data_IF_608489596690
#
_entry.id   IF_608489596690
#
_cell.length_a   1.000
_cell.length_b   1.000
_cell.length_c   1.000
_cell.angle_alpha   90.00
_cell.angle_beta   90.00
_cell.angle_gamma   90.00
#
_symmetry.space_group_name_H-M   'P 1'
#
loop_
_entity.id
_entity.type
_entity.pdbx_description
1 polymer ?
#
# COMPACT_ATOMS: atom_id res chain seq x y z
N UNK A 1 7.43 6.65 -18.50
CA UNK A 1 6.77 7.36 -17.52
C UNK A 1 6.83 6.42 -16.77
N UNK A 2 7.65 6.86 -15.59
CA UNK A 2 7.89 6.88 -14.25
C UNK A 2 6.44 6.53 -13.33
N UNK A 3 6.69 5.81 -11.76
CA UNK A 3 5.17 5.80 -11.23
C UNK A 3 5.18 7.37 -10.61
N UNK A 4 6.34 7.96 -10.41
CA UNK A 4 6.15 9.79 -9.78
C UNK A 4 5.78 10.60 -10.64
N UNK A 5 5.18 10.29 -12.28
CA UNK A 5 4.84 10.88 -13.05
C UNK A 5 3.45 10.72 -12.94
N UNK A 6 2.90 9.83 -12.58
CA UNK A 6 1.81 9.41 -13.02
C UNK A 6 0.51 9.16 -11.66
N UNK A 7 1.39 9.35 -10.56
CA UNK A 7 0.56 9.04 -9.10
C UNK A 7 1.25 10.36 -8.06
N UNK A 8 0.29 11.27 -8.38
CA UNK A 8 0.36 12.42 -7.38
C UNK A 8 0.39 12.73 -6.76
N UNK A 9 -0.47 11.53 -5.58
CA UNK A 9 -1.62 11.77 -4.80
C UNK A 9 -0.83 10.70 -3.55
N UNK A 10 0.03 9.75 -3.75
CA UNK A 10 0.69 8.76 -3.18
C UNK A 10 0.33 8.56 -1.73
N UNK A 11 -0.11 7.87 -1.24
CA UNK A 11 -0.68 7.14 0.35
C UNK A 11 0.17 6.79 0.87
N UNK A 12 1.43 6.51 0.51
CA UNK A 12 2.77 5.85 1.13
C UNK A 12 2.52 4.47 1.32
N UNK A 13 1.76 3.02 0.96
CA UNK A 13 1.61 1.81 1.07
C UNK A 13 2.81 1.05 0.83
N UNK A 14 3.21 1.31 0.33
CA UNK A 14 4.45 0.51 -0.33
C UNK A 14 4.30 -0.30 -1.20
N UNK A 15 3.40 -0.86 -1.82
CA UNK A 15 2.58 -1.95 -3.25
C UNK A 15 4.15 -2.24 -3.93
N UNK A 16 4.42 -0.94 -4.19
CA UNK A 16 5.57 -0.08 -5.29
C UNK A 16 6.94 -1.06 -5.25
N UNK A 17 7.23 -0.96 -3.72
CA UNK A 17 8.19 -1.67 -3.38
C UNK A 17 7.69 -3.11 -3.48
N UNK A 18 7.41 -3.96 -3.21
CA UNK A 18 7.02 -5.50 -3.33
C UNK A 18 6.78 -5.77 -4.81
N UNK A 19 5.91 -4.74 -5.56
CA UNK A 19 6.01 -4.98 -7.24
C UNK A 19 7.13 -4.75 -7.73
N UNK A 20 8.05 -4.42 -7.46
CA UNK A 20 9.16 -4.39 -8.66
C UNK A 20 10.52 -5.08 -8.64
N UNK A 21 10.33 -5.91 -9.68
CA UNK A 21 11.39 -6.59 -10.01
C UNK A 21 13.04 -7.01 -10.08
N UNK A 22 12.90 -5.16 -9.87
CA UNK A 22 14.31 -4.89 -9.91
C UNK A 22 14.95 -4.53 -8.59
N UNK A 23 13.43 -4.31 -7.85
CA UNK A 23 14.41 -4.16 -6.47
C UNK A 23 14.66 -2.07 -6.51
N UNK A 24 14.30 -1.52 -7.30
CA UNK A 24 14.87 0.05 -7.43
C UNK A 24 13.72 0.54 -6.53
N UNK A 25 13.11 0.04 -6.47
CA UNK A 25 11.78 1.15 -5.29
C UNK A 25 12.51 1.18 -3.92
N UNK A 26 12.28 2.69 -3.43
CA UNK A 26 12.30 3.25 -2.41
C UNK A 26 11.18 3.58 -1.63
N UNK A 27 10.55 4.63 -0.31
CA UNK A 27 9.91 4.91 -0.16
C UNK A 27 10.84 6.42 1.04
N UNK A 28 10.89 7.58 0.65
CA UNK A 28 11.54 8.85 1.38
C UNK A 28 10.24 9.85 1.43
N UNK A 29 10.70 10.78 2.20
CA UNK A 29 10.01 12.01 2.89
C UNK A 29 10.38 12.77 1.91
N UNK A 30 9.80 13.66 1.26
CA UNK A 30 9.65 14.71 0.32
C UNK A 30 9.88 15.93 1.23
N UNK A 31 10.09 16.98 0.70
CA UNK A 31 10.06 18.84 1.83
C UNK A 31 8.82 18.56 2.47
N UNK A 32 7.45 18.36 2.36
CA UNK A 32 6.38 18.40 3.11
C UNK A 32 6.71 17.47 3.84
N UNK A 33 7.36 16.45 4.07
CA UNK A 33 7.04 15.36 4.81
C UNK A 33 6.44 14.28 4.28
N UNK A 34 5.71 14.44 3.08
CA UNK A 34 4.63 13.04 2.84
C UNK A 34 5.90 12.03 2.08
N UNK A 35 5.34 10.86 2.51
CA UNK A 35 6.25 9.78 2.06
C UNK A 35 5.92 9.66 0.59
N UNK A 36 6.88 9.52 -0.13
CA UNK A 36 6.88 9.57 -1.63
C UNK A 36 7.54 8.37 -2.23
N UNK A 37 7.47 7.72 -3.39
CA UNK A 37 8.23 6.58 -4.20
C UNK A 37 9.45 7.54 -4.46
N UNK A 38 10.63 6.79 -4.38
CA UNK A 38 12.09 6.64 -5.37
C UNK A 38 12.44 5.79 -5.70
N UNK A 39 12.71 6.03 -7.26
CA UNK A 39 13.38 4.74 -7.64
C UNK A 39 14.77 5.05 -8.21
N UNK A 40 15.80 3.98 -7.85
CA UNK A 40 16.83 3.79 -8.65
C UNK A 40 16.96 3.56 -10.04
N UNK A 41 17.07 5.10 -10.66
CA UNK A 41 17.49 4.74 -12.22
C UNK A 41 18.27 4.06 -12.66
N UNK A 42 19.33 3.78 -12.08
CA UNK A 42 20.36 3.05 -12.72
C UNK A 42 20.34 1.23 -12.43
N UNK A 43 19.48 0.42 -12.10
CA UNK A 43 18.97 -0.50 -11.86
C UNK A 43 17.61 -0.51 -12.20
N UNK A 44 16.76 0.87 -12.66
CA UNK A 44 15.22 0.57 -13.39
C UNK A 44 15.11 0.18 -14.73
N UNK A 45 15.07 -1.20 -14.89
CA UNK A 45 14.42 -1.29 -16.29
C UNK A 45 12.85 -0.96 -17.22
N UNK A 46 12.55 -0.11 -16.34
CA UNK A 46 11.22 0.48 -16.76
C UNK A 46 10.34 -0.71 -17.41
N UNK A 47 10.15 -1.73 -16.24
CA UNK A 47 9.17 -2.30 -16.59
C UNK A 47 7.84 -2.12 -16.41
N UNK A 48 7.50 -1.25 -15.91
CA UNK A 48 5.51 -0.49 -14.89
C UNK A 48 5.12 -1.27 -14.29
N UNK A 49 5.99 -2.14 -13.35
CA UNK A 49 5.35 -3.21 -12.22
C UNK A 49 4.70 -2.27 -10.92
N UNK A 50 5.45 -1.22 -10.81
CA UNK A 50 5.69 -0.28 -9.60
C UNK A 50 4.46 0.39 -9.78
N UNK A 51 3.91 0.69 -11.36
CA UNK A 51 2.20 1.48 -11.57
C UNK A 51 1.66 0.31 -11.83
N UNK A 52 1.95 -0.94 -12.10
CA UNK A 52 0.71 -2.17 -12.06
C UNK A 52 -0.06 -2.69 -10.85
N UNK A 53 1.20 -2.42 -9.55
CA UNK A 53 0.43 -2.58 -8.41
C UNK A 53 0.32 -1.20 -7.49
N UNK A 54 0.32 0.12 -8.09
CA UNK A 54 -0.07 1.00 -7.58
C UNK A 54 -1.49 0.77 -7.35
N UNK A 55 -2.64 0.89 -6.37
CA UNK A 55 -4.01 0.71 -6.40
C UNK A 55 -4.57 1.90 -6.85
N UNK A 56 -3.46 3.16 -6.52
CA UNK A 56 -4.25 4.50 -7.21
C UNK A 56 -4.12 4.57 -8.71
N UNK A 57 -3.21 3.79 -9.62
CA UNK A 57 -3.19 3.95 -10.80
C UNK A 57 -4.08 2.67 -11.58
N UNK A 58 -3.88 1.53 -10.75
CA UNK A 58 -4.51 0.34 -10.90
C UNK A 58 -5.73 0.04 -9.81
N UNK A 59 -7.20 0.67 -9.94
CA UNK A 59 -8.35 0.33 -8.48
C UNK A 59 -8.19 -0.82 -8.39
N UNK A 60 -8.50 -1.68 -7.85
CA UNK A 60 -8.71 -2.65 -6.61
C UNK A 60 -10.57 -2.88 -6.40
N UNK A 61 -11.18 -4.01 -6.83
CA UNK A 61 -12.27 -4.09 -6.13
C UNK A 61 -11.99 -4.38 -4.63
N UNK A 62 -12.54 -2.89 -3.59
CA UNK A 62 -12.23 -3.21 -1.97
C UNK A 62 -13.66 -3.78 -1.53
N UNK A 63 -13.58 -4.88 -0.86
CA UNK A 63 -14.52 -5.24 0.53
C UNK A 63 -15.43 -4.06 0.87
N UNK A 64 -16.96 -3.96 1.05
CA UNK A 64 -17.49 -3.53 2.21
C UNK A 64 -17.40 -4.01 3.84
N UNK A 65 -16.63 -2.58 4.33
CA UNK A 65 -16.12 -2.79 5.56
C UNK A 65 -17.40 -2.38 6.22
N UNK A 66 -17.57 -2.84 7.31
CA UNK A 66 -18.85 -2.28 8.50
C UNK A 66 -17.65 -1.72 9.76
N UNK A 67 -17.14 -2.07 10.18
CA UNK A 67 -16.17 -1.82 11.05
C UNK A 67 -14.64 -1.38 10.87
N UNK A 68 -14.13 -0.89 11.93
CA UNK A 68 -13.05 -0.26 11.82
C UNK A 68 -11.95 -0.31 12.61
N UNK A 69 -10.90 -0.77 13.32
CA UNK A 69 -10.51 -0.82 14.32
C UNK A 69 -9.22 0.40 14.82
N UNK A 70 -9.32 0.48 15.97
CA UNK A 70 -8.41 1.68 16.53
C UNK A 70 -7.05 0.91 16.40
N UNK A 71 -5.82 1.82 16.49
CA UNK A 71 -4.46 1.04 16.49
C UNK A 71 -3.57 1.86 16.94
N UNK A 72 -2.06 1.67 17.19
CA UNK A 72 -1.52 2.13 18.03
C UNK A 72 -0.18 2.80 16.62
N UNK A 73 0.33 4.18 16.91
CA UNK A 73 0.84 4.59 15.88
C UNK A 73 2.03 3.93 15.76
N UNK A 74 2.63 2.87 15.94
CA UNK A 74 3.56 1.79 15.14
C UNK A 74 3.24 1.58 14.01
N UNK A 75 1.93 1.26 13.73
CA UNK A 75 1.46 0.55 12.74
C UNK A 75 1.84 1.76 11.40
N UNK A 76 1.54 3.35 11.83
CA UNK A 76 2.16 3.44 10.59
C UNK A 76 3.71 3.48 10.35
N UNK A 77 4.57 3.47 11.47
CA UNK A 77 6.06 3.42 11.07
C UNK A 77 6.71 1.86 10.56
N UNK A 78 5.52 0.79 10.64
CA UNK A 78 6.09 -0.74 10.54
C UNK A 78 6.92 -0.50 8.94
N UNK A 79 7.51 -1.60 8.63
CA UNK A 79 8.39 -2.30 7.23
C UNK A 79 7.52 -2.69 6.71
N UNK A 80 6.01 -2.14 5.77
CA UNK A 80 5.19 -2.66 5.02
C UNK A 80 5.67 -3.25 3.91
N UNK A 81 6.68 -3.49 3.44
CA UNK A 81 6.96 -4.40 2.11
C UNK A 81 7.06 -5.56 2.93
N UNK A 82 8.10 -5.72 4.02
CA UNK A 82 8.00 -6.92 4.99
C UNK A 82 6.80 -7.05 5.37
N UNK A 83 6.23 -6.86 5.77
CA UNK A 83 4.21 -7.43 6.24
C UNK A 83 3.67 -7.77 4.79
N UNK A 84 3.64 -7.37 4.06
CA UNK A 84 2.98 -7.67 2.40
C UNK A 84 3.83 -9.06 2.32
N UNK A 85 5.38 -8.77 2.04
CA UNK A 85 5.79 -10.03 1.52
C UNK A 85 5.45 -11.44 2.47
N UNK A 86 5.04 -11.10 3.62
CA UNK A 86 4.72 -12.23 5.04
C UNK A 86 3.58 -12.54 4.78
N UNK A 87 2.87 -11.61 4.49
CA UNK A 87 1.10 -12.05 4.05
C UNK A 87 1.06 -12.83 2.88
N UNK A 88 1.67 -12.58 1.59
CA UNK A 88 1.27 -12.78 0.71
C UNK A 88 2.02 -14.54 1.10
N UNK A 89 3.13 -14.70 1.70
CA UNK A 89 3.83 -15.89 1.82
C UNK A 89 2.71 -16.99 2.25
N UNK A 90 2.65 -16.28 3.62
CA UNK A 90 1.49 -17.40 4.57
C UNK A 90 0.56 -17.60 3.63
N UNK A 91 -0.49 -16.55 3.48
CA UNK A 91 -1.60 -16.90 2.18
C UNK A 91 -1.72 -17.81 1.02
N UNK A 92 -0.11 -17.97 0.55
CA UNK A 92 -0.06 -19.10 -0.47
C UNK A 92 0.37 -20.36 0.32
N UNK A 93 0.59 -20.62 1.46
CA UNK A 93 0.78 -21.86 2.09
C UNK A 93 -0.93 -22.20 2.73
N UNK A 94 -1.49 -21.68 2.17
CA UNK A 94 -3.21 -21.87 2.89
C UNK A 94 -3.25 -21.94 4.35
N UNK A 95 -2.46 -21.46 5.44
CA UNK A 95 -2.71 -21.03 6.15
C UNK A 95 -3.85 -19.69 6.63
N UNK A 96 -4.52 -19.76 7.35
CA UNK A 96 -5.03 -18.24 7.73
C UNK A 96 -4.47 -16.95 8.48
N UNK A 97 -4.38 -16.17 7.46
CA UNK A 97 -3.59 -14.62 7.79
C UNK A 97 -4.65 -13.38 7.83
N UNK A 98 -4.35 -12.91 9.34
CA UNK A 98 -4.89 -11.86 9.30
C UNK A 98 -4.25 -10.66 8.89
N UNK A 99 -4.65 -9.92 8.45
CA UNK A 99 -3.90 -8.47 7.97
C UNK A 99 -4.58 -7.29 8.54
N UNK A 100 -4.26 -6.69 9.05
CA UNK A 100 -4.88 -5.19 9.60
C UNK A 100 -3.82 -4.19 9.09
N UNK A 101 -4.33 -3.38 8.32
CA UNK A 101 -3.93 -2.04 7.64
C UNK A 101 -5.10 -1.11 7.12
N UNK A 102 -4.99 0.47 7.21
CA UNK A 102 -5.74 1.50 6.58
C UNK A 102 -6.25 1.30 5.38
N UNK A 103 -7.17 1.59 4.78
CA UNK A 103 -7.92 1.26 3.38
C UNK A 103 -6.94 1.17 2.16
N UNK A 104 -5.26 2.11 1.93
CA UNK A 104 -4.38 2.28 0.93
C UNK A 104 -3.74 0.99 0.93
N UNK A 105 -3.37 0.26 2.39
CA UNK A 105 -2.70 -0.74 3.09
C UNK A 105 -3.36 -1.71 2.06
N UNK A 106 -4.54 -2.09 2.49
CA UNK A 106 -5.35 -3.17 2.23
C UNK A 106 -5.66 -3.70 0.83
N UNK A 107 -5.53 -1.95 0.24
CA UNK A 107 -5.83 -2.17 -1.51
C UNK A 107 -4.64 -2.92 -2.06
N UNK A 108 -3.82 -1.84 -1.44
CA UNK A 108 -1.83 -2.23 -2.31
C UNK A 108 -1.66 -4.23 -1.97
N UNK A 109 -2.10 -4.88 -0.78
CA UNK A 109 -2.17 -5.94 -0.68
C UNK A 109 -3.32 -6.84 -1.61
N UNK A 110 -4.30 -6.57 -1.59
CA UNK A 110 -5.06 -6.92 -3.04
C UNK A 110 -4.53 -6.98 -4.23
N UNK A 111 -3.62 -5.34 -4.53
CA UNK A 111 -3.09 -5.38 -5.83
C UNK A 111 -2.15 -6.52 -5.75
N UNK A 112 -1.24 -6.61 -5.15
CA UNK A 112 -0.64 -7.75 -4.98
C UNK A 112 -0.96 -9.13 -5.33
N UNK A 113 -2.32 -9.15 -4.97
CA UNK A 113 -2.27 -10.67 -4.60
C UNK A 113 -3.31 -10.64 -6.59
N UNK A 114 -3.32 -9.81 -7.16
CA UNK A 114 -3.63 -9.50 -8.64
C UNK A 114 -5.16 -9.18 -8.58
N UNK A 115 -5.75 -8.32 -7.68
CA UNK A 115 -6.68 -8.10 -7.65
C UNK A 115 -7.88 -9.34 -6.98
N UNK A 116 -7.20 -10.19 -6.16
CA UNK A 116 -7.84 -11.63 -6.16
C UNK A 116 -7.71 -11.79 -4.63
N UNK A 117 -8.53 -11.42 -3.63
CA UNK A 117 -8.19 -11.60 -2.40
C UNK A 117 -8.50 -12.88 -2.24
N UNK A 118 -7.55 -13.59 -1.34
CA UNK A 118 -7.75 -15.10 -1.12
C UNK A 118 -8.27 -15.73 0.42
N UNK A 119 -9.62 -16.16 0.21
CA UNK A 119 -10.42 -16.59 1.22
C UNK A 119 -9.67 -16.56 2.66
N UNK A 120 -8.52 -17.35 2.30
CA UNK A 120 -7.62 -17.68 3.65
C UNK A 120 -7.20 -16.20 4.20
N UNK A 121 -7.61 -14.91 3.78
CA UNK A 121 -6.96 -13.65 4.09
C UNK A 121 -8.16 -12.80 4.83
N UNK A 122 -8.22 -13.28 5.85
CA UNK A 122 -9.19 -12.01 6.65
C UNK A 122 -8.38 -10.61 7.09
N UNK A 123 -9.17 -9.97 6.63
CA UNK A 123 -8.89 -8.14 6.70
C UNK A 123 -9.85 -7.18 7.99
N UNK A 124 -8.67 -6.91 8.49
CA UNK A 124 -8.87 -5.99 9.71
C UNK A 124 -8.76 -4.25 9.52
N UNK A 125 -9.85 -3.93 8.85
CA UNK A 125 -9.35 -2.25 8.67
C UNK A 125 -9.46 -1.09 9.56
N UNK A 126 -8.11 -0.71 9.17
CA UNK A 126 -7.72 0.33 10.30
C UNK A 126 -7.91 1.81 9.93
N UNK A 127 -9.03 1.98 11.23
CA UNK A 127 -9.66 3.27 11.86
C UNK A 127 -8.31 4.88 10.33
N UNK A 128 -9.37 5.20 9.80
CA UNK A 128 -8.40 6.55 8.99
C UNK A 128 -9.21 8.03 9.19
N UNK A 129 -8.41 9.03 10.15
CA UNK A 129 -8.67 10.17 10.56
C UNK A 129 -7.91 11.21 9.21
N UNK A 130 -8.83 11.72 8.26
CA UNK A 130 -8.06 12.49 6.97
C UNK A 130 -8.29 13.81 8.02
N UNK A 131 -9.00 14.23 8.52
CA UNK A 131 -9.22 15.61 9.21
C UNK A 131 -8.18 15.82 10.24
N UNK A 132 -8.01 14.53 11.09
CA UNK A 132 -6.51 14.88 11.81
C UNK A 132 -5.88 13.40 11.57
N UNK A 133 -4.80 13.93 10.53
CA UNK A 133 -3.96 12.52 9.55
C UNK A 133 -2.79 12.63 10.53
N UNK A 134 -2.16 11.33 11.27
CA UNK A 134 -0.54 11.10 11.34
C UNK A 134 0.55 11.95 10.27
N UNK A 135 0.24 11.63 9.18
CA UNK A 135 0.69 11.76 7.98
C UNK A 135 0.07 12.70 7.24
N UNK A 136 0.91 13.33 6.49
CA UNK A 136 0.22 14.45 5.84
C UNK A 136 -0.14 14.12 3.92
N UNK A 137 -0.05 13.15 3.80
CA UNK A 137 -0.45 12.30 2.24
C UNK A 137 -2.10 11.73 2.51
N UNK A 138 -2.10 11.32 3.97
CA UNK A 138 -3.41 11.22 4.30
C UNK A 138 -4.34 11.93 4.19
N UNK A 139 -4.28 13.14 4.35
CA UNK A 139 -5.39 14.50 4.24
C UNK A 139 -6.07 14.81 2.94
N UNK A 140 -5.25 14.24 1.98
CA UNK A 140 -5.88 13.92 0.41
C UNK A 140 -6.15 12.71 0.17
N UNK A 141 -6.33 11.62 1.09
CA UNK A 141 -6.60 10.34 0.69
C UNK A 141 -7.56 9.78 -0.24
N UNK A 142 -7.25 9.26 -1.38
CA UNK A 142 -8.28 8.69 -2.39
C UNK A 142 -9.10 7.67 -1.88
N UNK A 143 -8.59 7.21 -0.90
CA UNK A 143 -9.52 5.77 -0.45
C UNK A 143 -10.15 5.86 0.90
N UNK A 144 -10.54 7.26 1.82
CA UNK A 144 -11.42 7.68 2.26
C UNK A 144 -11.88 8.78 1.94
N UNK A 145 -13.24 8.02 1.80
CA UNK A 145 -14.37 9.22 0.92
C UNK A 145 -14.69 10.22 1.66
N UNK A 146 -14.63 11.29 1.31
CA UNK A 146 -15.65 12.99 1.75
C UNK A 146 -16.61 12.64 1.26
#
# INVERSE_FOLDING_TARGET
>A
MQITDRIKNCNGCGACIVGCREYCMKMEKDADGRMKPVIDENGCKLCNNCVLYCPLYNPVEMPGFTNYYEYSDDYYYRDMPKVYRETLRQAKSGQTVEFAGTLCQIAGLISLMGNRLKPNVKLYPLHCDPDHPHRPECAECEFVRR
#
